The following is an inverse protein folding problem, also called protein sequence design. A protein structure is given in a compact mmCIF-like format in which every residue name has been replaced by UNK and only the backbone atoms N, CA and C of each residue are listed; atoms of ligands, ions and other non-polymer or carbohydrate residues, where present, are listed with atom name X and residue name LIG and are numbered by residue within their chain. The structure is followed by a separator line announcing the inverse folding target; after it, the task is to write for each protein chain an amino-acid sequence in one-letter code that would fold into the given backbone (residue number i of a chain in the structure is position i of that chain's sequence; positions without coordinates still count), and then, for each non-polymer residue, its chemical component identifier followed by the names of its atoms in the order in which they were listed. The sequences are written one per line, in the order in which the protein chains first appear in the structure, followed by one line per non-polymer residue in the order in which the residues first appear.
data_IF_075221247958
#
_entry.id   IF_075221247958
#
_cell.length_a   1.000
_cell.length_b   1.000
_cell.length_c   1.000
_cell.angle_alpha   90.00
_cell.angle_beta   90.00
_cell.angle_gamma   90.00
#
_symmetry.space_group_name_H-M   'P 1'
#
loop_
_entity.id
_entity.type
_entity.pdbx_description
1 polymer ?
#
# COMPACT_ATOMS: atom_id res chain seq x y z
N UNK A 1 -21.35 7.03 26.29
CA UNK A 1 -20.46 6.34 26.38
C UNK A 1 -19.19 6.90 25.16
N UNK A 2 -18.39 7.90 25.23
CA UNK A 2 -17.65 7.56 24.16
C UNK A 2 -16.65 6.63 23.65
N UNK A 3 -16.94 6.32 22.43
CA UNK A 3 -15.76 5.09 21.94
C UNK A 3 -14.46 6.23 21.49
N UNK A 4 -13.64 5.13 23.05
CA UNK A 4 -12.39 5.82 23.10
C UNK A 4 -11.44 4.86 21.58
N UNK A 5 -11.75 6.24 20.40
CA UNK A 5 -10.90 5.53 19.54
C UNK A 5 -9.47 5.99 19.85
N UNK A 6 -8.75 4.76 20.53
CA UNK A 6 -7.20 4.65 21.06
C UNK A 6 -6.55 4.77 19.48
N UNK A 7 -5.87 6.16 19.57
CA UNK A 7 -4.63 6.16 18.32
C UNK A 7 -3.12 6.02 18.09
N UNK A 8 -2.77 5.37 17.44
CA UNK A 8 -1.29 5.30 17.29
C UNK A 8 -0.78 6.40 16.64
N UNK A 9 0.06 6.79 17.34
CA UNK A 9 1.38 7.85 16.63
C UNK A 9 2.76 7.03 16.49
N UNK A 10 3.43 7.24 15.21
CA UNK A 10 4.35 6.87 15.01
C UNK A 10 5.64 7.96 14.74
N UNK A 11 6.34 8.38 15.77
CA UNK A 11 7.39 8.92 15.72
C UNK A 11 8.54 8.63 15.44
N UNK A 12 8.87 9.49 14.61
CA UNK A 12 10.49 9.18 13.12
C UNK A 12 11.32 10.35 13.36
N UNK A 13 12.80 9.97 13.16
CA UNK A 13 13.76 11.15 12.58
C UNK A 13 14.52 10.87 14.26
N UNK A 14 14.12 10.68 15.37
CA UNK A 14 14.68 10.53 16.67
C UNK A 14 15.76 10.06 16.79
N UNK A 15 16.63 10.81 17.34
CA UNK A 15 18.07 10.40 17.72
C UNK A 15 18.21 9.44 18.46
N UNK A 16 19.52 8.94 18.50
CA UNK A 16 19.82 7.59 18.94
C UNK A 16 19.92 7.50 20.15
N UNK A 17 19.98 8.64 21.39
CA UNK A 17 20.39 9.13 22.44
C UNK A 17 19.10 9.99 23.60
N UNK A 18 17.55 9.64 22.43
CA UNK A 18 16.46 10.01 23.08
C UNK A 18 16.00 8.90 23.67
N UNK A 19 16.08 9.06 25.28
CA UNK A 19 15.15 8.04 26.01
C UNK A 19 13.24 8.34 25.78
N UNK A 20 12.72 7.26 26.08
CA UNK A 20 10.90 7.41 26.88
C UNK A 20 11.21 8.60 27.75
N UNK A 21 11.55 9.05 28.65
CA UNK A 21 11.26 9.85 29.51
C UNK A 21 11.19 11.06 28.80
N UNK A 22 12.16 11.48 27.86
CA UNK A 22 12.30 12.77 27.50
C UNK A 22 11.04 12.55 25.79
N UNK A 23 10.81 11.85 25.19
CA UNK A 23 9.39 11.93 24.49
C UNK A 23 8.45 11.67 25.19
N UNK A 24 8.25 11.22 26.73
CA UNK A 24 7.18 11.82 27.37
C UNK A 24 6.78 13.07 27.67
N UNK A 25 7.66 13.46 28.28
CA UNK A 25 7.72 15.14 29.00
C UNK A 25 7.65 16.01 27.22
N UNK A 26 7.85 15.55 26.45
CA UNK A 26 7.99 16.29 24.69
C UNK A 26 6.16 16.40 24.64
N UNK A 27 5.86 15.34 24.47
CA UNK A 27 4.25 14.83 24.79
C UNK A 27 3.57 14.99 25.47
N UNK A 28 3.59 15.10 26.59
CA UNK A 28 2.71 15.52 28.17
C UNK A 28 2.78 17.04 28.02
N UNK A 29 3.67 17.77 27.58
CA UNK A 29 3.29 19.85 27.15
C UNK A 29 1.90 19.49 26.56
N UNK A 30 1.84 18.97 25.07
CA UNK A 30 0.65 18.60 24.56
C UNK A 30 -0.69 18.08 24.74
N UNK A 31 -0.09 16.66 25.26
CA UNK A 31 -1.17 15.67 25.40
C UNK A 31 -0.72 14.11 26.25
N UNK A 32 -0.88 13.97 26.93
CA UNK A 32 -0.98 13.13 28.07
C UNK A 32 -0.87 11.71 27.56
N UNK A 33 -0.02 10.31 26.88
CA UNK A 33 -0.46 8.92 25.99
C UNK A 33 -0.44 7.99 26.95
N UNK A 34 -1.26 7.21 26.31
CA UNK A 34 -1.63 5.93 27.28
C UNK A 34 -1.06 4.81 27.59
N UNK A 35 -0.10 4.52 26.23
CA UNK A 35 1.30 3.65 26.37
C UNK A 35 2.18 4.45 25.54
N UNK A 36 3.60 4.32 25.72
CA UNK A 36 4.71 4.97 24.69
C UNK A 36 5.53 3.53 24.54
N UNK A 37 6.16 2.95 23.18
CA UNK A 37 7.23 2.02 23.19
C UNK A 37 7.96 2.75 22.21
N UNK A 38 8.94 2.64 22.63
CA UNK A 38 10.51 3.11 22.02
C UNK A 38 11.05 1.74 21.79
N UNK A 39 11.25 1.62 20.35
CA UNK A 39 11.65 1.12 19.30
C UNK A 39 13.30 0.59 19.73
N UNK A 40 13.88 -0.24 20.23
CA UNK A 40 15.53 -0.56 20.16
C UNK A 40 15.76 -2.17 19.18
N UNK A 41 16.82 -1.73 19.06
CA UNK A 41 17.48 -2.52 18.71
C UNK A 41 18.02 -3.71 19.42
N UNK A 42 17.56 -4.86 19.04
CA UNK A 42 17.88 -5.90 20.27
C UNK A 42 19.30 -6.42 20.21
N UNK A 43 19.88 -6.07 19.30
CA UNK A 43 21.37 -6.54 19.14
C UNK A 43 22.33 -5.70 19.28
N UNK A 44 22.01 -4.41 19.10
CA UNK A 44 23.02 -3.66 19.52
C UNK A 44 22.57 -2.54 20.79
N UNK A 45 21.56 -2.63 21.25
CA UNK A 45 20.66 -1.75 22.02
C UNK A 45 20.40 -0.62 21.88
N UNK A 46 20.83 0.11 20.85
CA UNK A 46 20.68 1.42 20.05
C UNK A 46 18.81 1.25 19.63
N UNK A 47 18.74 2.41 20.35
CA UNK A 47 17.49 3.05 19.92
C UNK A 47 17.45 2.70 18.41
N UNK A 48 16.47 2.56 17.36
CA UNK A 48 16.19 2.54 16.03
C UNK A 48 15.94 4.47 15.64
N UNK A 49 15.60 5.10 16.58
CA UNK A 49 15.34 6.14 15.71
C UNK A 49 13.82 6.21 15.57
N UNK A 50 13.22 5.45 16.11
CA UNK A 50 11.37 6.03 15.90
C UNK A 50 10.62 5.05 17.25
N UNK A 51 10.01 5.57 17.71
CA UNK A 51 8.73 5.55 18.67
C UNK A 51 7.07 5.25 18.17
N UNK A 52 6.78 4.48 19.41
CA UNK A 52 5.36 4.35 18.75
C UNK A 52 4.58 5.13 20.04
N UNK A 53 3.34 5.79 19.76
CA UNK A 53 2.74 6.37 21.41
C UNK A 53 1.35 6.04 20.79
N UNK A 54 0.92 5.60 21.70
CA UNK A 54 -0.88 5.59 22.06
C UNK A 54 -1.77 6.72 22.38
N UNK A 55 -2.18 7.35 21.61
CA UNK A 55 -3.28 8.31 22.05
C UNK A 55 -4.69 7.79 22.77
N UNK A 56 -5.27 8.35 23.60
CA UNK A 56 -6.18 8.62 24.44
C UNK A 56 -7.71 9.43 23.48
N UNK A 57 -7.25 9.62 22.51
CA UNK A 57 -8.42 10.88 21.45
C UNK A 57 -7.47 11.02 20.21
N UNK A 58 -8.30 10.61 19.20
CA UNK A 58 -7.79 11.20 17.54
C UNK A 58 -7.64 12.36 17.88
N UNK A 59 -8.63 13.30 18.59
CA UNK A 59 -8.54 14.75 18.16
C UNK A 59 -7.08 15.07 18.70
N UNK A 60 -6.60 14.74 20.20
CA UNK A 60 -5.77 15.15 20.67
C UNK A 60 -4.33 14.50 19.65
N UNK A 61 -4.60 13.49 19.34
CA UNK A 61 -3.46 12.76 18.07
C UNK A 61 -3.48 13.54 17.28
N UNK A 62 -4.52 14.33 16.96
CA UNK A 62 -4.22 15.27 15.42
C UNK A 62 -3.41 16.46 15.75
N UNK A 63 -3.80 17.16 17.12
CA UNK A 63 -2.96 18.08 17.74
C UNK A 63 -1.47 18.17 18.08
N UNK A 64 -1.15 16.66 18.31
CA UNK A 64 0.34 16.24 18.57
C UNK A 64 1.02 16.26 17.12
N UNK A 65 0.04 16.09 16.42
CA UNK A 65 0.97 15.58 14.70
C UNK A 65 1.20 16.99 14.27
N UNK A 66 0.43 17.73 14.24
CA UNK A 66 0.70 19.44 14.35
C UNK A 66 1.36 20.42 15.07
N UNK A 67 1.33 19.75 16.40
CA UNK A 67 2.41 20.88 16.73
C UNK A 67 3.95 20.30 16.91
N UNK A 68 3.82 18.92 17.12
CA UNK A 68 5.05 18.14 17.31
C UNK A 68 5.79 18.09 16.22
N UNK A 69 5.17 18.31 14.77
CA UNK A 69 6.04 17.84 14.10
C UNK A 69 6.85 18.05 13.68
N UNK A 70 8.17 18.55 13.26
CA UNK A 70 8.97 19.07 13.44
C UNK A 70 10.16 20.04 13.87
N UNK A 71 9.66 19.47 15.57
CA UNK A 71 10.41 19.94 16.48
C UNK A 71 11.51 19.37 16.55
N UNK A 72 12.89 20.20 16.51
CA UNK A 72 14.31 19.91 17.01
C UNK A 72 13.99 18.98 18.01
N UNK A 73 14.82 18.19 18.48
CA UNK A 73 15.08 17.36 19.67
C UNK A 73 16.52 16.85 19.41
N UNK A 74 17.38 17.15 20.29
CA UNK A 74 18.68 17.04 20.08
C UNK A 74 19.29 17.75 18.90
N UNK A 75 18.98 18.25 18.47
CA UNK A 75 19.55 18.42 17.16
C UNK A 75 19.19 18.00 15.74
N UNK A 76 17.98 17.56 15.97
CA UNK A 76 17.19 16.59 14.77
C UNK A 76 15.87 16.88 14.84
N UNK A 77 15.35 17.44 13.47
CA UNK A 77 13.88 17.28 13.47
C UNK A 77 13.28 16.34 13.65
N UNK A 78 12.20 16.21 14.35
CA UNK A 78 11.48 14.76 14.90
C UNK A 78 9.99 14.85 13.89
N UNK A 79 9.55 13.65 13.34
CA UNK A 79 8.16 13.62 12.43
C UNK A 79 7.77 13.01 13.13
N UNK A 80 6.36 12.95 13.56
CA UNK A 80 4.60 12.27 13.88
C UNK A 80 4.36 12.44 13.03
N UNK A 81 3.58 11.33 12.66
CA UNK A 81 2.30 10.64 12.23
C UNK A 81 1.32 9.68 12.70
N UNK A 82 0.22 9.74 12.44
CA UNK A 82 -0.30 9.09 12.57
C UNK A 82 0.21 7.61 12.16
N UNK A 83 -0.19 6.24 13.15
CA UNK A 83 -0.34 5.33 12.25
C UNK A 83 -1.24 4.71 11.62
N UNK A 84 -0.71 3.94 10.40
CA UNK A 84 -1.51 3.67 9.76
C UNK A 84 -1.78 2.11 9.22
N UNK A 85 -1.24 1.86 10.68
CA UNK A 85 -1.13 -0.04 10.87
C UNK A 85 -0.59 -0.67 9.49
N UNK A 86 -0.16 -1.69 10.59
CA UNK A 86 0.36 -2.75 9.11
C UNK A 86 0.18 -2.96 7.76
N UNK A 87 0.08 -1.91 7.17
CA UNK A 87 0.05 -1.88 5.98
C UNK A 87 0.54 -0.96 4.86
N UNK A 88 1.15 0.62 5.52
CA UNK A 88 1.65 1.07 4.74
C UNK A 88 3.38 1.69 5.58
N UNK A 89 4.23 0.81 4.81
CA UNK A 89 5.79 0.88 4.84
C UNK A 89 5.96 2.88 4.55
N UNK A 90 6.48 3.53 5.54
CA UNK A 90 7.04 4.33 5.40
C UNK A 90 7.59 4.87 3.95
N UNK A 91 7.06 5.75 3.12
CA UNK A 91 7.74 6.05 2.28
C UNK A 91 9.05 7.20 2.46
N UNK A 92 10.45 6.43 2.50
CA UNK A 92 11.51 7.34 2.89
C UNK A 92 12.66 6.48 3.09
N UNK A 93 13.89 6.82 2.51
CA UNK A 93 15.02 6.33 2.58
C UNK A 93 15.57 5.35 2.04
N UNK A 94 15.83 5.31 0.82
CA UNK A 94 17.01 4.31 0.07
C UNK A 94 16.76 4.65 -1.97
N UNK A 95 16.87 6.13 -1.73
CA UNK A 95 17.19 6.85 -3.31
C UNK A 95 18.59 6.53 -3.18
N UNK A 96 19.42 5.41 -2.95
CA UNK A 96 20.88 5.06 -3.74
C UNK A 96 20.88 5.22 -5.33
N UNK A 97 20.76 6.78 -5.84
CA UNK A 97 20.83 6.71 -7.45
C UNK A 97 21.34 5.88 -7.91
N UNK A 98 21.22 5.48 -9.22
CA UNK A 98 21.36 4.57 -10.36
C UNK A 98 23.31 5.35 -10.71
N UNK A 99 23.99 4.73 -10.43
CA UNK A 99 25.25 5.28 -11.20
C UNK A 99 25.45 5.43 -12.75
N UNK A 100 25.18 6.34 -13.33
CA UNK A 100 25.44 6.98 -14.26
C UNK A 100 26.30 5.96 -15.14
N UNK A 101 26.04 5.12 -16.18
CA UNK A 101 26.84 4.95 -17.11
C UNK A 101 26.02 4.98 -18.39
N UNK A 102 26.26 6.20 -19.10
CA UNK A 102 26.96 5.93 -20.42
C UNK A 102 25.48 6.81 -21.15
N UNK A 103 25.77 8.27 -21.67
CA UNK A 103 25.39 8.75 -23.23
C UNK A 103 24.20 8.55 -23.92
N UNK A 104 23.89 9.80 -23.94
CA UNK A 104 22.49 9.98 -24.55
C UNK A 104 21.44 11.13 -24.56
N UNK A 105 21.82 12.65 -24.91
CA UNK A 105 20.51 13.27 -25.75
C UNK A 105 19.58 14.14 -24.96
N UNK A 106 20.44 15.78 -24.62
CA UNK A 106 19.52 16.23 -23.73
C UNK A 106 18.40 16.75 -25.25
N UNK A 107 17.10 16.37 -24.76
CA UNK A 107 16.14 17.24 -25.54
C UNK A 107 15.89 18.35 -24.39
N UNK A 108 15.11 19.29 -24.59
CA UNK A 108 14.69 20.44 -23.92
C UNK A 108 13.50 19.95 -23.25
N UNK A 109 13.11 19.23 -22.12
CA UNK A 109 11.81 19.06 -21.50
C UNK A 109 10.89 20.33 -20.82
N UNK A 110 10.07 20.35 -21.87
CA UNK A 110 8.99 21.82 -21.38
C UNK A 110 8.23 21.52 -20.18
N UNK A 111 8.46 22.19 -19.08
CA UNK A 111 7.71 21.71 -17.65
C UNK A 111 6.46 22.07 -17.56
N UNK A 112 6.03 20.53 -17.86
CA UNK A 112 4.72 20.46 -17.64
C UNK A 112 4.10 20.57 -15.98
N UNK A 113 3.34 21.54 -15.71
CA UNK A 113 3.07 21.40 -14.05
C UNK A 113 2.55 20.34 -13.74
N UNK A 114 3.36 19.35 -12.01
CA UNK A 114 2.66 18.23 -11.46
C UNK A 114 1.44 17.53 -11.63
N UNK A 115 0.69 18.51 -11.51
CA UNK A 115 -0.92 18.25 -11.42
C UNK A 115 -1.57 17.15 -12.91
N UNK A 116 -0.48 17.24 -14.00
CA UNK A 116 -1.11 16.61 -15.41
C UNK A 116 -0.25 15.69 -15.39
N UNK A 117 0.75 15.04 -14.37
CA UNK A 117 1.50 13.74 -14.77
C UNK A 117 0.91 12.59 -13.94
N UNK A 118 0.53 12.92 -12.95
CA UNK A 118 0.08 12.22 -12.15
C UNK A 118 -1.30 11.25 -12.59
N UNK A 119 -1.94 11.87 -13.58
CA UNK A 119 -3.28 11.23 -13.87
C UNK A 119 -3.03 10.25 -15.37
N UNK A 120 -1.43 10.17 -16.21
CA UNK A 120 -1.24 9.57 -17.28
C UNK A 120 -0.65 7.91 -16.50
N UNK A 121 -0.49 7.93 -15.35
CA UNK A 121 0.23 6.64 -15.47
C UNK A 121 -0.55 5.90 -14.07
N UNK A 122 -2.06 5.79 -14.05
CA UNK A 122 -2.72 5.08 -13.14
C UNK A 122 -3.43 4.02 -14.20
N UNK A 123 -3.00 3.22 -14.73
CA UNK A 123 -3.53 2.13 -15.45
C UNK A 123 -4.49 1.33 -14.69
N UNK A 124 -5.96 2.22 -15.76
CA UNK A 124 -7.18 1.56 -14.81
C UNK A 124 -6.90 0.04 -14.24
N UNK A 125 -7.24 0.09 -13.29
CA UNK A 125 -7.61 -1.26 -12.38
C UNK A 125 -8.27 -2.45 -13.43
N UNK A 126 -7.95 -3.70 -13.83
CA UNK A 126 -8.61 -4.38 -14.87
C UNK A 126 -10.03 -4.36 -13.65
N UNK A 127 -11.22 -3.90 -14.40
CA UNK A 127 -12.46 -4.56 -13.11
C UNK A 127 -13.04 -5.85 -14.05
N UNK A 128 -13.04 -6.14 -12.66
CA UNK A 128 -13.51 -7.85 -13.55
C UNK A 128 -14.86 -7.36 -14.41
N UNK A 129 -15.30 -8.35 -15.72
CA UNK A 129 -16.02 -7.71 -16.39
C UNK A 129 -17.56 -8.22 -16.29
N UNK A 130 -17.68 -9.62 -15.68
CA UNK A 130 -18.82 -10.29 -14.66
C UNK A 130 -19.11 -9.75 -13.18
N UNK A 131 -18.12 -8.85 -12.64
CA UNK A 131 -18.75 -8.23 -11.41
C UNK A 131 -19.47 -6.48 -11.83
N UNK A 132 -18.72 -5.91 -13.25
CA UNK A 132 -19.60 -4.83 -13.66
C UNK A 132 -21.09 -4.90 -14.48
N UNK A 133 -21.27 -6.35 -14.76
CA UNK A 133 -22.63 -6.33 -15.41
C UNK A 133 -23.66 -7.21 -14.95
N UNK A 134 -24.50 -6.96 -14.03
CA UNK A 134 -25.10 -8.14 -12.93
C UNK A 134 -25.47 -9.32 -14.37
N UNK A 135 -26.25 -9.23 -15.68
CA UNK A 135 -26.69 -9.89 -16.54
C UNK A 135 -25.69 -11.05 -17.17
N UNK A 136 -24.43 -10.86 -16.96
CA UNK A 136 -23.54 -11.36 -17.44
C UNK A 136 -23.09 -12.75 -16.68
N UNK A 137 -24.02 -13.97 -16.69
CA UNK A 137 -23.62 -15.35 -15.96
C UNK A 137 -22.60 -16.03 -17.00
N UNK A 138 -21.69 -16.87 -16.21
CA UNK A 138 -20.86 -17.57 -16.67
C UNK A 138 -21.34 -19.18 -17.08
N UNK A 139 -21.58 -19.07 -18.35
CA UNK A 139 -22.05 -20.83 -18.56
C UNK A 139 -20.67 -21.15 -19.70
N UNK A 140 -21.34 -22.66 -19.52
CA UNK A 140 -20.62 -23.20 -19.99
C UNK A 140 -21.02 -23.55 -21.75
N UNK A 141 -22.24 -23.19 -22.06
CA UNK A 141 -22.26 -23.41 -23.84
C UNK A 141 -22.38 -22.17 -24.13
N UNK A 142 -21.57 -21.03 -23.87
CA UNK A 142 -21.06 -19.71 -24.54
C UNK A 142 -19.73 -19.32 -24.58
N UNK A 143 -19.29 -20.32 -25.65
CA UNK A 143 -18.02 -20.77 -25.72
C UNK A 143 -17.25 -19.07 -26.44
N UNK A 144 -17.72 -18.05 -27.03
CA UNK A 144 -17.70 -16.89 -27.42
C UNK A 144 -16.95 -16.41 -26.34
N UNK A 145 -18.23 -16.10 -24.82
CA UNK A 145 -17.55 -15.73 -23.58
C UNK A 145 -16.18 -16.06 -22.73
N UNK A 146 -16.27 -17.93 -22.88
CA UNK A 146 -14.98 -18.60 -22.46
C UNK A 146 -13.94 -18.47 -23.38
N UNK A 147 -13.79 -18.22 -24.71
CA UNK A 147 -13.32 -18.55 -25.60
C UNK A 147 -11.89 -17.06 -25.31
N UNK A 148 -12.71 -16.00 -24.39
CA UNK A 148 -11.75 -14.45 -24.30
C UNK A 148 -10.68 -14.93 -22.84
N UNK A 149 -10.96 -16.02 -22.40
CA UNK A 149 -9.95 -16.64 -21.13
C UNK A 149 -9.44 -17.90 -21.38
N UNK A 150 -8.99 -18.55 -22.73
CA UNK A 150 -8.65 -19.52 -23.16
C UNK A 150 -7.27 -18.96 -24.14
N UNK A 151 -6.15 -19.11 -24.45
CA UNK A 151 -5.56 -19.13 -25.51
C UNK A 151 -5.78 -19.93 -26.57
N UNK A 152 -5.05 -19.61 -27.80
CA UNK A 152 -5.36 -20.63 -29.03
C UNK A 152 -5.07 -21.86 -29.13
N UNK A 153 -4.16 -22.41 -27.94
CA UNK A 153 -4.14 -23.96 -27.75
C UNK A 153 -4.73 -24.92 -26.71
N UNK A 154 -6.16 -23.96 -26.31
CA UNK A 154 -6.80 -24.44 -25.48
C UNK A 154 -6.78 -24.15 -24.21
N UNK A 155 -5.20 -24.06 -23.20
CA UNK A 155 -4.74 -23.61 -22.09
C UNK A 155 -5.95 -22.69 -21.41
N UNK A 156 -5.52 -22.39 -20.47
CA UNK A 156 -6.63 -21.63 -19.29
C UNK A 156 -5.63 -20.30 -18.85
N UNK A 157 -6.01 -19.06 -19.42
CA UNK A 157 -5.13 -18.21 -19.26
C UNK A 157 -5.00 -18.09 -17.98
N UNK A 158 -3.86 -17.42 -17.21
CA UNK A 158 -3.74 -17.18 -15.87
C UNK A 158 -4.78 -15.58 -15.56
N UNK A 159 -4.71 -15.61 -14.21
CA UNK A 159 -5.40 -14.61 -13.59
C UNK A 159 -5.00 -13.24 -13.75
N UNK A 160 -3.86 -13.15 -13.53
CA UNK A 160 -3.12 -11.77 -14.27
C UNK A 160 -2.99 -11.51 -15.78
N UNK A 161 -3.57 -12.40 -16.46
CA UNK A 161 -3.96 -12.00 -18.04
C UNK A 161 -5.12 -11.31 -17.84
N UNK A 162 -6.22 -12.45 -17.42
CA UNK A 162 -7.48 -12.33 -17.45
C UNK A 162 -8.08 -11.19 -17.12
N UNK A 163 -7.70 -10.93 -15.99
CA UNK A 163 -8.06 -9.95 -15.17
C UNK A 163 -9.75 -9.85 -14.31
N UNK A 164 -9.70 -11.03 -14.15
CA UNK A 164 -11.11 -11.68 -13.45
C UNK A 164 -10.49 -11.36 -11.76
N UNK A 165 -11.42 -11.73 -10.84
CA UNK A 165 -11.44 -11.89 -9.63
C UNK A 165 -11.37 -12.97 -8.92
N UNK A 166 -10.38 -13.96 -8.23
CA UNK A 166 -10.34 -15.24 -7.79
C UNK A 166 -11.46 -15.97 -7.82
N UNK A 167 -12.71 -15.68 -7.89
CA UNK A 167 -14.18 -15.81 -7.45
C UNK A 167 -14.26 -16.14 -8.68
N UNK A 168 -14.39 -15.09 -9.42
CA UNK A 168 -14.60 -15.56 -11.16
C UNK A 168 -14.11 -16.48 -11.66
N UNK A 169 -12.99 -16.12 -11.69
CA UNK A 169 -12.00 -16.99 -12.64
C UNK A 169 -11.51 -18.49 -12.17
N UNK A 170 -12.22 -19.14 -10.99
CA UNK A 170 -12.66 -20.74 -10.56
C UNK A 170 -13.93 -20.84 -10.97
N UNK A 171 -14.84 -20.16 -11.94
CA UNK A 171 -16.49 -20.56 -12.25
C UNK A 171 -16.06 -20.26 -13.60
N UNK A 172 -15.18 -19.37 -14.41
CA UNK A 172 -15.09 -19.58 -15.39
C UNK A 172 -14.12 -20.76 -15.82
N UNK A 173 -13.19 -21.51 -14.89
CA UNK A 173 -12.15 -22.41 -15.25
C UNK A 173 -13.04 -23.45 -14.89
N UNK A 174 -13.28 -23.71 -13.94
CA UNK A 174 -15.08 -24.90 -14.03
C UNK A 174 -15.43 -24.83 -15.32
N UNK A 175 -16.63 -23.53 -15.98
CA UNK A 175 -17.09 -23.76 -16.87
C UNK A 175 -16.47 -24.34 -18.54
N UNK A 176 -15.11 -23.99 -18.59
CA UNK A 176 -14.30 -23.97 -19.69
C UNK A 176 -13.89 -25.77 -19.39
N UNK A 177 -13.48 -25.97 -18.32
CA UNK A 177 -13.41 -27.81 -18.01
C UNK A 177 -14.39 -28.48 -18.61
N UNK A 178 -15.67 -27.77 -18.17
CA UNK A 178 -17.24 -28.51 -18.44
C UNK A 178 -17.24 -28.64 -20.08
N UNK A 179 -16.87 -27.30 -20.59
CA UNK A 179 -17.04 -27.44 -21.99
C UNK A 179 -16.06 -28.27 -22.99
N UNK A 180 -14.98 -27.95 -22.84
CA UNK A 180 -13.91 -29.16 -22.75
C UNK A 180 -14.34 -30.72 -23.02
N UNK A 181 -14.66 -31.25 -21.68
CA UNK A 181 -14.98 -32.13 -21.48
C UNK A 181 -16.79 -32.98 -22.47
N UNK A 182 -17.18 -31.62 -23.06
CA UNK A 182 -18.12 -31.73 -24.00
C UNK A 182 -17.67 -31.46 -25.38
N UNK A 183 -17.01 -31.69 -25.21
CA UNK A 183 -16.29 -31.21 -26.67
C UNK A 183 -16.63 -30.11 -27.66
N UNK A 184 -17.16 -29.29 -26.95
CA UNK A 184 -17.73 -27.67 -27.19
C UNK A 184 -16.29 -26.94 -27.94
N UNK A 185 -15.49 -26.57 -27.00
CA UNK A 185 -14.29 -25.89 -26.78
C UNK A 185 -12.75 -27.42 -27.43
N UNK A 186 -12.21 -27.25 -28.11
CA UNK A 186 -11.02 -27.82 -28.59
C UNK A 186 -9.93 -27.48 -27.44
N UNK A 187 -9.61 -28.94 -26.94
CA UNK A 187 -7.96 -28.97 -26.45
C UNK A 187 -6.94 -29.29 -27.04
N UNK A 188 -5.91 -28.41 -27.90
CA UNK A 188 -4.84 -29.17 -28.06
C UNK A 188 -3.78 -29.67 -27.17
N UNK A 189 -3.49 -30.73 -26.88
CA UNK A 189 -2.38 -31.27 -26.04
C UNK A 189 -1.73 -30.67 -26.35
#
# INVERSE_FOLDING_TARGET
NYTYMKKKLFVSNLDFDVTEEQLMEAFQEVAEPVSLTLAVDRESRRSKGFAFVEMPSEELAKQAIEALNEKELNGRPIRVCADRGKGGGAPGASASGPREDGDGGRRPREYLPPIQRMQLFRKKRKLDPFLSDPTKTVDYRDIATLGRFVSDRGKILSRRMTGLSAYNQRKVAKAIKRAQSLGLMGYRY
#
